data_IF_964336440573
#
_entry.id   IF_964336440573
#
_cell.length_a   1.000
_cell.length_b   1.000
_cell.length_c   1.000
_cell.angle_alpha   90.00
_cell.angle_beta   90.00
_cell.angle_gamma   90.00
#
_symmetry.space_group_name_H-M   'P 1'
#
loop_
_entity.id
_entity.type
_entity.pdbx_description
1 polymer ?
#
# COMPACT_ATOMS: atom_id res chain seq x y z
N UNK A 1 9.76 9.19 3.53
CA UNK A 1 10.39 8.15 2.68
C UNK A 1 8.59 8.06 2.06
N UNK A 2 8.95 7.51 0.77
CA UNK A 2 7.37 7.91 -0.48
C UNK A 2 6.26 6.86 -0.26
N UNK A 3 7.04 5.93 0.37
CA UNK A 3 5.75 4.53 0.76
C UNK A 3 5.14 4.76 1.78
N UNK A 4 5.69 5.48 3.18
CA UNK A 4 4.84 5.39 4.01
C UNK A 4 3.32 6.86 3.92
N UNK A 5 4.39 7.72 2.81
CA UNK A 5 3.05 8.79 2.86
C UNK A 5 2.28 8.11 1.80
N UNK A 6 2.44 7.26 1.02
CA UNK A 6 1.47 6.66 -0.38
C UNK A 6 0.22 6.09 0.58
N UNK A 7 1.15 4.72 1.66
CA UNK A 7 -0.11 4.36 2.31
C UNK A 7 -0.49 5.18 3.65
N UNK A 8 -0.41 5.92 4.36
CA UNK A 8 -1.23 6.82 4.99
C UNK A 8 -2.60 7.74 3.74
N UNK A 9 -2.08 8.22 2.93
CA UNK A 9 -2.88 8.81 1.71
C UNK A 9 -3.92 7.75 1.40
N UNK A 10 -3.49 6.46 0.76
CA UNK A 10 -4.28 5.32 0.71
C UNK A 10 -5.69 5.12 2.03
N UNK A 11 -5.11 5.11 3.24
CA UNK A 11 -5.79 4.67 4.42
C UNK A 11 -7.00 6.35 4.92
N UNK A 12 -6.48 7.51 4.51
CA UNK A 12 -6.82 8.65 4.50
C UNK A 12 -8.39 8.33 3.38
N UNK A 13 -7.72 8.65 1.80
CA UNK A 13 -8.30 9.89 0.92
C UNK A 13 -9.38 7.99 0.22
N UNK A 14 -8.74 6.97 0.34
CA UNK A 14 -9.40 5.69 -0.65
C UNK A 14 -10.39 4.89 0.60
N UNK A 15 -9.47 4.76 2.25
CA UNK A 15 -10.21 4.05 2.92
C UNK A 15 -10.60 4.77 3.97
N UNK A 16 -11.18 6.35 3.82
CA UNK A 16 -11.40 6.73 4.59
C UNK A 16 -13.08 6.74 5.23
N UNK A 17 -14.00 6.41 4.13
CA UNK A 17 -15.28 5.36 4.85
C UNK A 17 -15.78 4.28 4.62
N UNK A 18 -14.61 3.65 4.84
CA UNK A 18 -14.37 2.22 5.47
C UNK A 18 -14.26 2.13 6.99
N UNK A 19 -15.10 1.21 7.41
CA UNK A 19 -14.81 1.04 8.64
C UNK A 19 -13.74 0.76 8.89
N UNK A 20 -13.29 1.31 10.50
CA UNK A 20 -11.86 0.96 10.93
C UNK A 20 -11.61 -0.59 11.34
N UNK A 21 -12.79 -1.06 11.80
CA UNK A 21 -12.33 -3.03 11.91
C UNK A 21 -11.77 -3.69 10.90
N UNK A 22 -12.31 -3.24 9.20
CA UNK A 22 -11.98 -3.31 8.17
C UNK A 22 -10.33 -2.78 7.42
N UNK A 23 -10.09 -1.58 8.20
CA UNK A 23 -8.63 -0.91 8.18
C UNK A 23 -7.70 -1.84 8.89
N UNK A 24 -7.81 -2.65 9.83
CA UNK A 24 -6.69 -3.11 10.75
C UNK A 24 -5.85 -3.24 10.14
N UNK A 25 -6.05 -3.93 8.89
CA UNK A 25 -4.65 -4.62 8.41
C UNK A 25 -3.32 -3.34 7.54
N UNK A 26 -3.81 -2.68 7.04
CA UNK A 26 -3.14 -1.33 6.80
C UNK A 26 -2.63 -0.42 7.76
N UNK A 27 -3.60 -0.17 8.85
CA UNK A 27 -3.21 0.64 10.11
C UNK A 27 -2.13 -0.31 10.69
N UNK A 28 -2.20 -1.09 11.00
CA UNK A 28 -1.06 -2.17 11.49
C UNK A 28 -0.04 -2.45 10.67
N UNK A 29 0.00 -2.19 8.90
CA UNK A 29 1.61 -2.05 7.96
C UNK A 29 2.08 -0.78 8.25
N UNK A 30 1.10 0.46 8.54
CA UNK A 30 1.72 1.74 8.75
C UNK A 30 2.46 1.98 9.96
N UNK A 31 1.64 0.96 11.10
CA UNK A 31 2.60 1.47 12.26
C UNK A 31 3.76 0.78 11.81
N UNK A 32 3.78 -0.79 11.43
CA UNK A 32 5.46 -1.85 11.19
C UNK A 32 5.99 -0.89 10.46
N UNK A 33 5.86 -0.12 9.00
CA UNK A 33 6.56 0.16 8.70
C UNK A 33 7.16 1.63 9.51
N UNK A 34 6.67 2.61 10.07
CA UNK A 34 6.66 3.94 11.03
C UNK A 34 7.71 3.28 11.54
N UNK A 35 7.21 2.25 12.31
CA UNK A 35 8.69 1.70 13.60
C UNK A 35 9.84 1.33 12.78
N UNK A 36 9.87 0.55 11.72
CA UNK A 36 11.05 -0.15 11.19
C UNK A 36 11.88 0.46 9.84
N UNK A 37 11.31 1.96 9.86
CA UNK A 37 11.64 2.88 8.77
C UNK A 37 13.42 2.96 8.87
N UNK A 38 14.05 3.22 10.39
CA UNK A 38 15.13 3.68 10.36
C UNK A 38 16.58 2.49 9.98
N UNK A 39 15.82 1.16 10.35
CA UNK A 39 16.37 -0.22 10.17
C UNK A 39 16.38 -0.62 8.19
N UNK A 40 15.11 0.26 7.36
CA UNK A 40 15.00 -0.25 5.83
C UNK A 40 15.75 0.79 5.70
N UNK A 41 16.23 2.04 5.88
CA UNK A 41 17.01 3.31 5.04
C UNK A 41 18.45 2.58 5.61
N UNK A 42 19.05 1.73 6.32
CA UNK A 42 20.41 1.33 6.60
C UNK A 42 20.56 0.04 5.90
N UNK A 43 19.27 -1.00 5.25
CA UNK A 43 19.54 -2.17 4.89
C UNK A 43 20.89 -1.83 3.45
N UNK A 44 21.19 -2.81 3.11
CA UNK A 44 22.11 -3.10 1.88
C UNK A 44 21.41 -3.03 0.47
N UNK A 45 21.88 -2.26 -0.36
CA UNK A 45 20.65 -2.12 -1.77
C UNK A 45 19.93 -2.83 -2.21
N UNK A 46 20.70 -4.09 -2.28
CA UNK A 46 19.96 -5.34 -2.84
C UNK A 46 18.59 -5.67 -1.94
N UNK A 47 18.83 -5.59 -0.34
CA UNK A 47 17.56 -5.75 0.31
C UNK A 47 16.59 -4.36 0.39
N UNK A 48 17.45 -3.89 0.37
CA UNK A 48 16.21 -2.24 -0.10
C UNK A 48 15.40 -2.35 -0.97
N UNK A 49 15.45 -2.40 -2.19
CA UNK A 49 15.04 -2.90 -3.27
C UNK A 49 14.30 -4.00 -3.24
N UNK A 50 14.45 -5.05 -2.98
CA UNK A 50 13.89 -6.42 -2.46
C UNK A 50 12.55 -5.73 -2.13
N UNK A 51 12.76 -4.76 -0.85
CA UNK A 51 11.63 -4.17 0.21
C UNK A 51 10.53 -3.39 -0.57
N UNK A 52 11.23 -2.65 -1.34
CA UNK A 52 10.64 -1.49 -2.03
C UNK A 52 9.66 -2.21 -3.36
N UNK A 53 10.45 -3.19 -3.63
CA UNK A 53 9.64 -4.12 -4.68
C UNK A 53 7.91 -4.74 -4.50
N UNK A 54 8.76 -5.04 -3.17
CA UNK A 54 7.12 -5.65 -2.68
C UNK A 54 6.57 -4.69 -2.21
N UNK A 55 6.39 -3.43 -1.93
CA UNK A 55 5.70 -2.16 -1.77
C UNK A 55 5.22 -2.27 -3.09
N UNK A 56 5.61 -2.25 -4.22
CA UNK A 56 5.45 -1.50 -5.20
C UNK A 56 4.06 -2.13 -5.70
N UNK A 57 4.38 -3.86 -5.89
CA UNK A 57 3.25 -4.75 -6.51
C UNK A 57 2.10 -4.69 -4.37
N UNK A 58 1.95 -4.02 -3.97
CA UNK A 58 1.41 -4.21 -2.83
C UNK A 58 0.60 -3.13 -2.96
N UNK A 59 0.52 -2.32 -3.73
CA UNK A 59 0.04 -0.75 -4.27
C UNK A 59 -0.34 -0.75 -5.31
N UNK A 60 0.02 -1.50 -6.22
CA UNK A 60 -0.53 -1.94 -7.45
C UNK A 60 -1.89 -2.83 -7.23
N UNK A 61 -1.85 -3.98 -6.27
CA UNK A 61 -2.62 -4.69 -5.94
C UNK A 61 -3.53 -4.16 -5.43
N UNK A 62 -3.54 -3.10 -4.41
CA UNK A 62 -4.41 -2.09 -3.82
C UNK A 62 -5.61 -1.31 -4.66
N UNK A 63 -4.53 -0.78 -5.88
CA UNK A 63 -4.73 -0.22 -6.84
C UNK A 63 -5.94 -0.81 -7.47
N UNK A 64 -6.02 -1.74 -7.87
CA UNK A 64 -6.57 -2.42 -9.28
C UNK A 64 -7.89 -3.20 -8.21
N UNK A 65 -7.40 -3.34 -6.79
CA UNK A 65 -9.01 -3.94 -6.15
C UNK A 65 -10.20 -2.39 -5.67
N UNK A 66 -9.00 -1.09 -5.94
CA UNK A 66 -9.82 -0.12 -5.97
C UNK A 66 -10.74 0.41 -6.42
N UNK A 67 -10.20 0.14 -7.99
CA UNK A 67 -10.77 0.30 -9.68
C UNK A 67 -10.85 -1.17 -9.95
N UNK A 68 -11.96 -1.39 -10.09
CA UNK A 68 -12.26 -3.01 -10.69
C UNK A 68 -12.76 -2.44 -11.96
N UNK A 69 -11.87 -2.87 -12.76
CA UNK A 69 -11.62 -2.35 -14.29
C UNK A 69 -13.31 -2.77 -15.05
N UNK A 70 -14.27 -1.81 -14.89
CA UNK A 70 -15.54 -2.40 -15.14
C UNK A 70 -15.33 -3.54 -17.02
N UNK A 71 -15.74 -5.14 -16.52
CA UNK A 71 -15.50 -5.25 -17.65
C UNK A 71 -16.25 -4.67 -18.59
N UNK A 72 -15.58 -3.90 -19.93
CA UNK A 72 -16.45 -3.49 -20.81
C UNK A 72 -17.40 -4.79 -21.97
N UNK A 73 -18.46 -4.59 -21.38
CA UNK A 73 -19.04 -5.47 -22.48
C UNK A 73 -19.66 -4.77 -23.28
N UNK A 74 -18.57 -4.74 -24.30
CA UNK A 74 -19.03 -5.00 -25.50
C UNK A 74 -19.60 -5.85 -26.42
N UNK A 75 -21.05 -6.04 -25.51
CA UNK A 75 -22.09 -6.52 -26.81
C UNK A 75 -22.20 -5.68 -27.91
N UNK A 76 -21.81 -5.57 -29.06
CA UNK A 76 -22.66 -5.42 -30.12
C UNK A 76 -21.45 -6.03 -31.62
#
# INVERSE_FOLDING_TARGET
>A
MRILRELKTLRQEVLGNVPADRCVWIDKLIASVSSTISEIVTMQDAEFNRVLNEFEKLMATLHNISHPEKPSKTVH
#
